data_IF_389982809497
#
_entry.id   IF_389982809497
#
_cell.length_a   1.000
_cell.length_b   1.000
_cell.length_c   1.000
_cell.angle_alpha   90.00
_cell.angle_beta   90.00
_cell.angle_gamma   90.00
#
_symmetry.space_group_name_H-M   'P 1'
#
loop_
_entity.id
_entity.type
_entity.pdbx_description
1 polymer ?
#
# COMPACT_ATOMS: atom_id res chain seq x y z
N UNK A 1 -15.08 8.25 -9.65
CA UNK A 1 -14.74 7.14 -9.05
C UNK A 1 -14.72 6.50 -7.74
N UNK A 2 -15.05 5.54 -7.33
CA UNK A 2 -15.59 4.57 -6.11
C UNK A 2 -15.00 3.64 -5.88
N UNK A 3 -13.95 3.02 -5.09
CA UNK A 3 -13.78 2.15 -5.01
C UNK A 3 -14.10 0.86 -3.70
N UNK A 4 -14.87 0.11 -4.41
CA UNK A 4 -15.74 -0.91 -3.32
C UNK A 4 -14.55 -1.93 -2.35
N UNK A 5 -13.23 -1.86 -2.74
CA UNK A 5 -12.32 -2.85 -1.98
C UNK A 5 -10.72 -2.59 -2.66
N UNK A 6 -10.22 -2.54 -1.46
CA UNK A 6 -8.46 -2.75 -1.49
C UNK A 6 -7.97 -3.60 -1.09
N UNK A 7 -7.41 -4.10 -1.78
CA UNK A 7 -6.37 -5.07 -1.07
C UNK A 7 -5.08 -5.14 -1.22
N UNK A 8 -3.99 -4.71 -0.23
CA UNK A 8 -2.63 -4.14 -0.15
C UNK A 8 -1.97 -5.68 0.27
N UNK A 9 -0.75 -5.97 -0.72
CA UNK A 9 -0.36 -7.53 -0.37
C UNK A 9 0.80 -7.07 0.00
N UNK A 10 2.41 -7.83 0.76
CA UNK A 10 3.92 -7.62 0.73
C UNK A 10 4.00 -6.02 0.36
N UNK A 11 3.59 -5.22 0.85
CA UNK A 11 3.99 -3.81 0.67
C UNK A 11 4.69 -3.44 1.95
N UNK A 12 6.16 -2.43 1.88
CA UNK A 12 6.34 -1.80 2.83
C UNK A 12 6.46 -2.39 4.26
N UNK A 13 6.27 -4.05 4.18
CA UNK A 13 6.25 -4.63 5.77
C UNK A 13 4.99 -4.96 5.96
N UNK A 14 4.01 -4.48 5.29
CA UNK A 14 2.48 -5.05 5.24
C UNK A 14 2.56 -6.06 4.73
N UNK A 15 2.07 -7.92 5.02
CA UNK A 15 1.69 -8.56 5.05
C UNK A 15 0.71 -8.66 3.83
N UNK A 16 -0.32 -8.35 4.46
CA UNK A 16 -1.62 -8.42 3.92
C UNK A 16 -2.67 -7.52 4.62
N UNK A 17 -3.27 -6.47 3.86
CA UNK A 17 -4.37 -5.63 4.46
C UNK A 17 -5.59 -5.71 3.74
N UNK A 18 -6.73 -5.52 4.18
CA UNK A 18 -7.86 -5.75 2.82
C UNK A 18 -9.03 -4.35 3.92
N UNK A 19 -9.15 -3.01 2.77
CA UNK A 19 -10.03 -2.32 3.44
C UNK A 19 -11.08 -2.46 2.16
N UNK A 20 -12.59 -2.75 2.79
CA UNK A 20 -14.06 -2.55 2.52
C UNK A 20 -14.46 -1.20 2.33
N UNK A 21 -14.98 -0.47 1.47
CA UNK A 21 -15.39 1.34 1.56
C UNK A 21 -16.69 0.98 1.22
N UNK A 22 -17.13 -0.11 0.31
CA UNK A 22 -18.64 -0.52 0.02
C UNK A 22 -18.79 1.23 -1.04
N UNK A 23 -17.74 1.70 -1.41
CA UNK A 23 -18.34 2.68 -2.17
C UNK A 23 -18.24 3.68 -1.20
N UNK A 24 -18.10 4.15 -0.26
CA UNK A 24 -18.83 5.37 0.75
C UNK A 24 -17.25 5.72 1.68
N UNK A 25 -17.23 7.08 1.99
CA UNK A 25 -15.91 7.38 2.51
C UNK A 25 -15.51 6.69 3.70
N UNK A 26 -13.95 6.32 3.84
CA UNK A 26 -13.73 5.67 4.79
C UNK A 26 -12.69 6.17 5.59
N UNK A 27 -12.28 6.04 7.01
CA UNK A 27 -11.06 6.92 7.30
C UNK A 27 -9.80 5.49 7.98
N UNK A 28 -9.13 5.41 7.37
CA UNK A 28 -7.86 4.04 7.78
C UNK A 28 -7.04 4.88 9.13
N UNK A 29 -7.17 4.26 10.65
CA UNK A 29 -6.28 4.40 11.71
C UNK A 29 -5.86 3.51 12.08
N UNK A 30 -4.78 3.81 13.24
CA UNK A 30 -3.69 2.77 13.25
C UNK A 30 -2.30 3.46 14.09
N UNK A 31 -1.84 3.15 14.68
CA UNK A 31 -0.98 3.75 15.75
C UNK A 31 0.38 4.03 14.67
N UNK A 32 1.61 5.15 15.28
CA UNK A 32 2.69 5.49 14.55
C UNK A 32 3.09 4.28 13.84
N UNK A 33 3.78 4.24 13.29
CA UNK A 33 5.02 2.70 12.42
C UNK A 33 3.93 1.24 12.42
N UNK A 34 2.90 1.80 12.69
CA UNK A 34 1.60 0.72 12.03
C UNK A 34 1.44 0.56 10.32
N UNK A 35 1.99 1.23 10.00
CA UNK A 35 1.61 1.30 8.18
C UNK A 35 0.91 1.86 7.69
N UNK A 36 0.21 3.35 8.31
CA UNK A 36 -0.59 4.23 7.91
C UNK A 36 0.17 4.85 6.55
N UNK A 37 1.35 5.56 6.58
CA UNK A 37 1.95 6.05 5.69
C UNK A 37 1.88 5.14 4.79
N UNK A 38 2.13 3.78 4.57
CA UNK A 38 2.66 2.75 3.78
C UNK A 38 1.27 2.81 2.92
N UNK A 39 0.23 2.15 3.47
CA UNK A 39 -1.24 2.13 3.19
C UNK A 39 -1.42 3.59 1.95
N UNK A 40 -1.15 4.53 2.72
CA UNK A 40 -1.27 6.05 1.62
C UNK A 40 -0.27 6.10 0.68
N UNK A 41 0.63 5.27 0.71
CA UNK A 41 1.67 5.32 0.06
C UNK A 41 1.06 4.24 -1.12
N UNK A 42 0.57 3.06 -0.90
CA UNK A 42 -0.21 2.01 -1.73
C UNK A 42 -0.85 2.26 -2.38
N UNK A 43 -1.78 3.08 -2.10
CA UNK A 43 -3.02 4.28 -2.62
C UNK A 43 -2.74 4.82 -3.84
N UNK A 44 -1.60 5.92 -3.09
CA UNK A 44 -0.93 6.19 -4.20
C UNK A 44 -0.34 5.95 -5.32
N UNK A 45 1.07 4.63 -5.20
CA UNK A 45 1.49 4.38 -6.09
C UNK A 45 0.36 2.95 -7.21
N UNK A 46 -0.49 2.98 -6.98
CA UNK A 46 -2.15 2.12 -7.51
C UNK A 46 -2.23 3.08 -8.37
N UNK A 47 -3.27 4.20 -8.13
CA UNK A 47 -3.74 5.22 -8.63
C UNK A 47 -2.34 5.89 -9.87
N UNK A 48 -1.30 6.51 -9.17
CA UNK A 48 -0.61 7.28 -9.84
C UNK A 48 0.78 7.04 -10.76
N UNK A 49 1.33 5.74 -9.80
CA UNK A 49 2.51 5.56 -9.96
C UNK A 49 3.70 6.58 -9.47
N UNK A 50 3.16 6.84 -8.38
CA UNK A 50 4.55 7.50 -7.51
C UNK A 50 4.08 7.31 -5.96
N UNK A 51 5.24 8.05 -5.44
CA UNK A 51 5.29 8.01 -3.47
C UNK A 51 4.45 8.83 -3.34
N UNK A 52 3.95 9.46 -1.93
CA UNK A 52 3.75 10.22 -1.40
C UNK A 52 4.20 11.64 -1.54
N UNK A 53 5.33 11.63 -1.93
CA UNK A 53 6.20 12.62 -2.09
C UNK A 53 5.61 13.29 -3.37
N UNK A 54 5.31 12.95 -4.19
CA UNK A 54 4.40 12.79 -5.51
C UNK A 54 5.94 12.84 -6.45
N UNK A 55 6.52 11.85 -5.96
CA UNK A 55 8.11 11.58 -6.65
C UNK A 55 8.28 9.79 -7.09
N UNK A 56 8.40 9.31 -8.31
CA UNK A 56 8.73 8.22 -8.26
C UNK A 56 10.04 7.54 -7.12
N UNK A 57 11.13 8.72 -7.09
CA UNK A 57 12.23 8.02 -6.66
C UNK A 57 12.55 7.88 -5.53
N UNK A 58 11.32 7.97 -4.88
CA UNK A 58 11.92 7.73 -3.07
C UNK A 58 10.62 6.95 -3.38
N UNK A 59 10.40 5.94 -3.85
CA UNK A 59 9.20 4.74 -3.02
C UNK A 59 9.94 3.39 -3.72
N UNK A 60 10.26 2.15 -3.25
CA UNK A 60 10.62 1.28 -3.83
C UNK A 60 9.12 0.45 -3.17
N UNK A 61 8.28 -0.24 -3.96
CA UNK A 61 7.12 -1.09 -3.39
C UNK A 61 7.84 -2.47 -2.96
N UNK A 62 9.35 -3.12 -3.32
CA UNK A 62 9.50 -4.30 -3.15
C UNK A 62 9.82 -4.20 -1.35
N UNK A 63 8.83 -5.23 -0.96
CA UNK A 63 8.97 -5.68 0.72
C UNK A 63 10.41 -5.75 0.82
N UNK A 64 10.61 -5.67 2.62
CA UNK A 64 12.03 -5.69 2.52
C UNK A 64 11.91 -7.43 3.38
N UNK A 65 12.98 -7.93 3.46
CA UNK A 65 12.69 -9.09 4.86
C UNK A 65 13.44 -8.93 5.90
N UNK A 66 13.60 -9.68 7.16
CA UNK A 66 13.84 -9.68 7.92
C UNK A 66 15.44 -9.08 8.42
N UNK A 67 16.10 -9.14 7.28
CA UNK A 67 17.87 -8.67 7.21
C UNK A 67 16.83 -7.32 6.83
N UNK A 68 16.51 -6.61 6.09
CA UNK A 68 16.48 -5.22 5.79
C UNK A 68 16.80 -5.13 4.48
N UNK A 69 17.02 -6.21 3.68
CA UNK A 69 17.66 -6.80 2.70
C UNK A 69 15.87 -6.40 1.11
N UNK A 70 15.84 -6.42 0.33
CA UNK A 70 14.81 -6.02 -0.88
C UNK A 70 14.43 -7.64 -1.33
N UNK A 71 13.29 -7.96 -1.28
CA UNK A 71 12.72 -9.29 -1.05
C UNK A 71 11.99 -10.02 -2.28
N UNK A 72 12.49 -9.83 -3.29
CA UNK A 72 11.39 -10.26 -4.75
C UNK A 72 11.38 -10.73 -5.25
N UNK A 73 11.42 -12.11 -3.96
CA UNK A 73 10.14 -13.34 -4.30
C UNK A 73 9.01 -13.28 -4.02
N UNK A 74 8.40 -11.87 -3.57
CA UNK A 74 7.68 -11.44 -2.90
C UNK A 74 7.34 -10.76 -3.79
N UNK A 75 6.04 -10.96 -5.06
CA UNK A 75 5.76 -9.51 -5.62
C UNK A 75 4.50 -8.61 -4.80
N UNK A 76 4.91 -7.43 -4.59
CA UNK A 76 4.09 -6.63 -4.49
C UNK A 76 2.53 -6.24 -5.34
N UNK A 77 1.45 -6.87 -4.52
CA UNK A 77 0.25 -6.66 -5.28
C UNK A 77 -0.67 -5.42 -4.47
N UNK A 78 -1.04 -5.03 -5.23
CA UNK A 78 -2.15 -3.91 -4.67
C UNK A 78 -3.47 -3.80 -5.97
N UNK A 79 -4.62 -4.53 -5.46
CA UNK A 79 -5.37 -4.68 -6.47
C UNK A 79 -6.96 -3.76 -5.63
N UNK A 80 -7.38 -3.11 -6.57
CA UNK A 80 -8.48 -1.98 -6.53
C UNK A 80 -9.16 -3.34 -7.23
N UNK A 81 -10.62 -2.84 -6.76
CA UNK A 81 -11.99 -3.40 -6.97
C UNK A 81 -13.06 -2.26 -7.29
N UNK A 82 -13.46 -1.97 -8.40
CA UNK A 82 -14.05 -0.56 -8.99
C UNK A 82 -15.94 -0.93 -9.00
#
# INVERSE_FOLDING_TARGET
>A
MKINKLTISNFAGIKEVTFNFDGKDAKIYGNNATGKTTTATALQWLLFDKGLDGSTKSFNPVPLNEKNAENYELISDCFRRI
#
